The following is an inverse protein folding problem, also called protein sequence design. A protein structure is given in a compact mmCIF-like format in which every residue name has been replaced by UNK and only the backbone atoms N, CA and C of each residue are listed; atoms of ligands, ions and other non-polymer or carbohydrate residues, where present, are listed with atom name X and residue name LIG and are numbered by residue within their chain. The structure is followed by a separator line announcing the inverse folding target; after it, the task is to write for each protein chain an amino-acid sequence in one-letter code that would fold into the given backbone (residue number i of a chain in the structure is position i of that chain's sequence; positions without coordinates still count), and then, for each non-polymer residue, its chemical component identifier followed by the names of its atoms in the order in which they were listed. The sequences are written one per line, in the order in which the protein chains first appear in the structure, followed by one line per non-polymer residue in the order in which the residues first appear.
data_IF_152241591886
#
_entry.id   IF_152241591886
#
_cell.length_a   1.000
_cell.length_b   1.000
_cell.length_c   1.000
_cell.angle_alpha   90.00
_cell.angle_beta   90.00
_cell.angle_gamma   90.00
#
_symmetry.space_group_name_H-M   'P 1'
#
loop_
_entity.id
_entity.type
_entity.pdbx_description
1 polymer ?
#
# COMPACT_ATOMS: atom_id res chain seq x y z
N UNK A 1 -20.69 33.45 20.69
CA UNK A 1 -19.34 32.29 21.06
C UNK A 1 -20.00 30.74 20.67
N UNK A 2 -21.09 30.58 21.59
CA UNK A 2 -21.58 28.99 21.34
C UNK A 2 -22.03 28.98 20.19
N UNK A 3 -22.21 29.25 18.74
CA UNK A 3 -22.90 29.44 17.55
C UNK A 3 -21.81 28.63 16.99
N UNK A 4 -21.13 30.29 16.92
CA UNK A 4 -19.22 29.58 16.35
C UNK A 4 -18.96 28.01 16.86
N UNK A 5 -19.22 27.62 18.04
CA UNK A 5 -18.19 26.42 18.65
C UNK A 5 -18.74 24.85 18.17
N UNK A 6 -20.64 25.45 17.59
CA UNK A 6 -21.46 24.69 17.36
C UNK A 6 -20.87 23.83 15.46
N UNK A 7 -20.80 25.13 15.18
CA UNK A 7 -20.26 25.36 13.47
C UNK A 7 -18.82 24.62 13.07
N UNK A 8 -18.15 25.03 13.94
CA UNK A 8 -17.01 24.47 14.36
C UNK A 8 -16.87 23.03 14.65
N UNK A 9 -17.49 22.40 15.27
CA UNK A 9 -17.61 21.62 15.82
C UNK A 9 -18.23 20.33 14.63
N UNK A 10 -19.19 20.88 13.85
CA UNK A 10 -19.84 20.92 12.83
C UNK A 10 -18.95 20.54 11.17
N UNK A 11 -17.76 21.68 11.20
CA UNK A 11 -16.74 21.46 10.05
C UNK A 11 -16.37 20.29 10.42
N UNK A 12 -15.48 19.93 11.30
CA UNK A 12 -14.42 18.79 11.95
C UNK A 12 -15.29 17.19 11.60
N UNK A 13 -16.72 17.35 11.86
CA UNK A 13 -17.18 16.23 11.93
C UNK A 13 -17.29 15.85 10.12
N UNK A 14 -17.73 16.98 9.20
CA UNK A 14 -17.67 16.79 7.62
C UNK A 14 -16.95 16.13 6.98
N UNK A 15 -15.19 16.08 7.40
CA UNK A 15 -14.22 15.36 6.72
C UNK A 15 -13.88 13.79 7.29
N UNK A 16 -14.34 13.30 6.55
CA UNK A 16 -13.97 11.37 6.71
C UNK A 16 -12.32 11.43 7.08
N UNK A 17 -11.72 10.56 7.80
CA UNK A 17 -10.46 10.75 8.15
C UNK A 17 -10.07 9.77 7.41
N UNK A 18 -8.98 10.07 6.77
CA UNK A 18 -7.86 9.85 5.34
C UNK A 18 -7.35 8.31 5.89
N UNK A 19 -7.78 7.37 5.51
CA UNK A 19 -6.98 5.97 5.67
C UNK A 19 -5.96 6.15 4.80
N UNK A 20 -4.82 5.52 5.16
CA UNK A 20 -4.17 5.43 3.79
C UNK A 20 -3.97 3.77 3.90
N UNK A 21 -4.26 2.99 3.23
CA UNK A 21 -3.46 1.48 3.32
C UNK A 21 -2.40 1.41 3.80
N UNK A 22 -2.03 0.70 5.26
CA UNK A 22 -0.96 -0.16 5.68
C UNK A 22 -0.15 -1.01 5.48
N UNK A 23 -0.95 -1.69 4.50
CA UNK A 23 -0.96 -2.97 3.88
C UNK A 23 -1.64 -3.30 2.17
N UNK A 24 -0.90 -3.90 1.16
CA UNK A 24 -1.66 -4.57 0.00
C UNK A 24 -1.64 -6.04 -0.05
N UNK A 25 -2.56 -7.01 0.58
CA UNK A 25 -1.97 -8.68 -0.03
C UNK A 25 -2.19 -8.52 -1.53
N UNK A 26 -1.39 -9.67 -1.57
CA UNK A 26 -1.34 -10.27 -2.62
C UNK A 26 -1.57 -11.96 -2.35
N UNK A 27 -2.42 -12.22 -3.69
CA UNK A 27 -2.98 -13.40 -3.99
C UNK A 27 -2.90 -14.32 -4.92
N UNK A 28 -2.66 -15.55 -4.71
CA UNK A 28 -1.98 -16.65 -6.10
C UNK A 28 -3.75 -16.54 -6.87
N UNK A 29 -3.58 -18.02 -7.75
CA UNK A 29 -4.52 -17.68 -8.85
C UNK A 29 -5.42 -18.57 -8.28
N UNK A 30 -5.61 -19.05 -6.71
CA UNK A 30 -6.42 -20.19 -6.00
C UNK A 30 -7.30 -18.98 -4.95
N UNK A 31 -6.82 -17.58 -4.83
CA UNK A 31 -7.40 -16.82 -3.89
C UNK A 31 -6.62 -16.89 -2.33
N UNK A 32 -5.63 -17.61 -2.04
CA UNK A 32 -4.57 -17.81 -1.06
C UNK A 32 -3.89 -16.35 -1.22
N UNK A 33 -3.79 -15.73 0.14
CA UNK A 33 -2.99 -14.33 0.35
C UNK A 33 -1.55 -15.04 0.62
N UNK A 34 -0.84 -14.54 -0.25
CA UNK A 34 0.60 -15.40 0.11
C UNK A 34 1.89 -14.25 0.48
N UNK A 35 1.63 -13.47 -0.24
CA UNK A 35 2.83 -12.20 0.67
C UNK A 35 1.81 -10.98 0.59
N UNK A 36 2.69 -9.85 1.42
CA UNK A 36 1.75 -8.31 0.94
C UNK A 36 2.66 -7.35 0.54
N UNK A 37 2.34 -6.18 0.55
CA UNK A 37 3.64 -5.26 0.11
C UNK A 37 3.18 -3.92 1.39
N UNK A 38 4.32 -3.48 2.22
CA UNK A 38 4.05 -2.56 3.10
C UNK A 38 4.33 -1.89 2.43
N UNK A 39 2.96 -0.65 3.07
CA UNK A 39 2.85 0.42 2.40
C UNK A 39 3.54 1.80 2.89
N UNK A 40 3.76 1.55 4.31
CA UNK A 40 4.41 2.32 4.85
C UNK A 40 6.16 2.12 5.00
N UNK A 41 6.83 1.01 4.96
CA UNK A 41 7.72 0.73 4.74
C UNK A 41 8.83 0.52 3.72
N UNK A 42 9.26 1.37 2.82
CA UNK A 42 9.92 1.39 1.43
C UNK A 42 9.37 0.24 0.83
N UNK A 43 8.44 0.08 0.49
CA UNK A 43 7.27 -0.25 -0.60
C UNK A 43 8.02 -1.72 -0.42
N UNK A 44 8.32 -2.31 0.75
CA UNK A 44 8.79 -4.19 1.21
C UNK A 44 7.84 -5.39 0.18
N UNK A 45 7.81 -5.63 -0.05
CA UNK A 45 7.20 -7.42 -0.03
C UNK A 45 7.39 -8.21 1.54
N UNK A 46 6.70 -8.84 1.92
CA UNK A 46 6.50 -9.26 2.69
C UNK A 46 6.09 -11.09 2.59
N UNK A 47 6.55 -11.89 3.13
CA UNK A 47 5.79 -13.41 3.58
C UNK A 47 5.40 -12.67 4.68
N UNK A 48 3.93 -14.01 5.16
CA UNK A 48 3.22 -13.71 6.41
C UNK A 48 3.99 -13.86 7.74
N UNK A 49 5.04 -14.70 7.49
CA UNK A 49 6.30 -14.85 9.10
C UNK A 49 7.12 -13.86 8.82
N UNK A 50 6.97 -12.15 7.99
CA UNK A 50 7.58 -11.42 8.16
C UNK A 50 8.73 -11.18 7.30
N UNK A 51 10.09 -12.00 6.75
CA UNK A 51 10.75 -12.19 5.42
C UNK A 51 9.94 -11.28 4.50
N UNK A 52 10.96 -10.13 4.64
CA UNK A 52 11.48 -9.43 3.22
C UNK A 52 11.58 -9.75 2.32
N UNK A 53 11.33 -10.09 0.70
CA UNK A 53 11.63 -11.25 -0.15
C UNK A 53 11.75 -10.12 -1.20
N UNK A 54 11.26 -9.08 -1.59
CA UNK A 54 11.38 -8.04 -2.90
C UNK A 54 11.06 -7.03 -2.48
N UNK A 55 11.18 -5.80 -3.40
CA UNK A 55 10.82 -4.52 -2.91
C UNK A 55 10.39 -3.74 -4.51
N UNK A 56 9.46 -2.93 -4.51
CA UNK A 56 8.96 -2.03 -5.49
C UNK A 56 9.84 -0.47 -5.90
N UNK A 57 9.89 -0.64 -7.13
CA UNK A 57 10.36 0.86 -7.55
C UNK A 57 9.27 1.58 -8.65
N UNK A 58 8.94 2.70 -8.06
CA UNK A 58 8.60 3.75 -9.27
C UNK A 58 8.85 4.21 -10.27
N UNK A 59 9.40 3.33 -11.23
CA UNK A 59 10.17 3.89 -12.62
C UNK A 59 9.37 3.41 -13.94
N UNK A 60 8.08 3.05 -13.91
CA UNK A 60 7.43 2.31 -15.00
C UNK A 60 6.38 3.13 -15.69
N UNK A 61 5.94 3.92 -14.79
CA UNK A 61 4.58 4.73 -14.85
C UNK A 61 3.49 5.31 -14.21
N UNK A 62 2.25 5.20 -14.06
CA UNK A 62 1.20 5.63 -13.35
C UNK A 62 0.52 4.12 -13.03
N UNK A 63 1.14 3.86 -11.81
CA UNK A 63 0.41 2.55 -10.98
C UNK A 63 1.14 1.53 -11.27
N UNK A 64 2.38 1.62 -12.06
CA UNK A 64 3.11 0.69 -12.43
C UNK A 64 4.41 0.51 -11.52
N UNK A 65 4.88 -0.09 -11.07
CA UNK A 65 5.81 -0.48 -9.85
C UNK A 65 7.15 -1.48 -10.79
N UNK A 66 8.26 -1.48 -10.88
CA UNK A 66 8.89 -2.56 -11.08
C UNK A 66 9.25 -3.56 -9.78
N UNK A 67 9.61 -4.81 -9.87
CA UNK A 67 9.58 -5.70 -8.76
C UNK A 67 11.16 -5.77 -8.61
N UNK A 68 12.31 -5.61 -7.65
CA UNK A 68 13.45 -6.29 -7.43
C UNK A 68 13.44 -7.07 -6.64
N UNK A 69 14.75 -8.07 -6.76
CA UNK A 69 15.27 -8.93 -5.17
C UNK A 69 15.81 -8.18 -4.74
N UNK A 70 16.31 -8.65 -3.35
CA UNK A 70 17.15 -7.46 -2.58
C UNK A 70 18.84 -7.67 -3.17
N UNK A 71 18.72 -8.91 -4.31
CA UNK A 71 20.36 -8.56 -4.74
C UNK A 71 20.06 -7.56 -6.20
N UNK A 72 18.88 -7.29 -6.15
CA UNK A 72 19.00 -6.29 -7.58
C UNK A 72 18.79 -6.61 -8.99
N UNK A 73 17.82 -8.26 -8.91
CA UNK A 73 17.29 -8.65 -10.02
C UNK A 73 16.31 -8.32 -10.63
N UNK A 74 15.59 -7.74 -11.52
CA UNK A 74 14.69 -7.57 -12.05
C UNK A 74 12.94 -9.06 -11.97
N UNK A 75 12.24 -8.49 -11.48
CA UNK A 75 11.27 -9.81 -11.31
C UNK A 75 10.07 -9.95 -11.53
N UNK A 76 9.65 -8.64 -11.95
CA UNK A 76 8.56 -8.39 -12.51
C UNK A 76 8.06 -6.72 -12.28
N UNK A 77 6.10 -6.88 -12.62
CA UNK A 77 6.05 -5.83 -12.40
C UNK A 77 4.86 -5.73 -11.28
N UNK A 78 4.04 -4.90 -10.68
CA UNK A 78 3.32 -4.32 -9.77
C UNK A 78 2.32 -3.38 -10.82
N UNK A 79 1.23 -3.88 -11.09
CA UNK A 79 0.47 -2.68 -12.29
C UNK A 79 -0.84 -2.78 -11.83
N UNK A 80 -1.68 -2.01 -11.59
CA UNK A 80 -3.41 -1.88 -11.14
C UNK A 80 -3.22 -3.37 -10.38
N UNK A 81 -2.82 -3.64 -9.28
CA UNK A 81 -3.41 -4.60 -8.77
C UNK A 81 -2.84 -6.29 -9.02
N UNK A 82 -1.95 -5.80 -10.04
CA UNK A 82 -1.89 -7.40 -10.44
C UNK A 82 -0.43 -7.27 -10.35
N UNK A 83 0.51 -8.99 -10.06
CA UNK A 83 1.11 -9.09 -10.68
C UNK A 83 2.08 -10.03 -11.59
#
# INVERSE_FOLDING_TARGET
MKLLVKLLALVLLAFPAVSNAEEIDLYNLKGEAVVYIDTDKELAIYTWDGEAVSYLVDDCGPKCFYIYSWEGNHLGFFENGIV
#
